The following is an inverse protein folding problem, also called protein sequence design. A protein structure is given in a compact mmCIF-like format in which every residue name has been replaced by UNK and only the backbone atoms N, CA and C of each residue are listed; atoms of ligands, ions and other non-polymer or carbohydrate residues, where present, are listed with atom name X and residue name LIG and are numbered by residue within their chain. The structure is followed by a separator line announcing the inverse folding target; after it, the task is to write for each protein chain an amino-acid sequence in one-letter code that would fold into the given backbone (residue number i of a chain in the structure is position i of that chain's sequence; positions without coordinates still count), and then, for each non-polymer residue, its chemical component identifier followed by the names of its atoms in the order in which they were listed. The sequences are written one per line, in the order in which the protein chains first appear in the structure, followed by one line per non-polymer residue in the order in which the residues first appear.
data_IF_272225136998
#
_entry.id   IF_272225136998
#
_cell.length_a   1.000
_cell.length_b   1.000
_cell.length_c   1.000
_cell.angle_alpha   90.00
_cell.angle_beta   90.00
_cell.angle_gamma   90.00
#
_symmetry.space_group_name_H-M   'P 1'
#
loop_
_entity.id
_entity.type
_entity.pdbx_description
1 polymer ?
#
# COMPACT_ATOMS: atom_id res chain seq x y z
N UNK A 1 23.41 71.52 0.99
CA UNK A 1 22.70 70.76 1.90
C UNK A 1 22.66 69.31 1.08
N UNK A 2 23.41 68.95 0.93
CA UNK A 2 23.54 67.40 -0.20
C UNK A 2 23.10 66.35 0.21
N UNK A 3 21.87 65.76 -0.58
CA UNK A 3 21.66 64.36 -0.59
C UNK A 3 22.15 63.52 -1.03
N UNK A 4 22.97 62.57 -0.16
CA UNK A 4 23.90 61.32 -1.26
C UNK A 4 22.67 60.44 -1.93
N UNK A 5 23.50 59.58 -3.15
CA UNK A 5 22.62 58.75 -3.67
C UNK A 5 23.23 57.80 -2.69
N UNK A 6 22.84 56.95 -2.34
CA UNK A 6 23.26 55.78 -1.97
C UNK A 6 22.75 53.88 -3.18
N UNK A 7 23.75 53.55 -4.21
CA UNK A 7 23.74 52.47 -4.85
C UNK A 7 23.78 51.10 -3.78
N UNK A 8 22.57 50.66 -3.85
CA UNK A 8 22.38 48.91 -3.79
C UNK A 8 22.61 48.50 -4.98
N UNK A 9 24.37 47.69 -4.98
CA UNK A 9 24.45 46.76 -5.63
C UNK A 9 23.69 45.25 -5.69
N UNK A 10 22.73 45.48 -6.18
CA UNK A 10 21.74 43.91 -6.75
C UNK A 10 22.89 43.00 -6.79
N UNK A 11 22.92 41.92 -5.76
CA UNK A 11 24.36 40.63 -5.59
C UNK A 11 23.06 39.59 -6.31
N UNK A 12 22.52 39.76 -7.71
CA UNK A 12 22.31 38.59 -8.13
C UNK A 12 22.95 37.52 -8.18
N UNK A 13 23.18 36.08 -7.34
CA UNK A 13 23.40 35.15 -7.96
C UNK A 13 22.67 34.51 -8.97
N UNK A 14 23.15 34.68 -9.93
CA UNK A 14 22.51 33.42 -11.33
C UNK A 14 23.52 32.08 -11.18
N UNK A 15 22.25 31.05 -11.24
CA UNK A 15 21.96 29.76 -10.49
C UNK A 15 22.30 28.91 -11.80
N UNK A 16 23.71 28.64 -12.17
CA UNK A 16 23.82 27.71 -13.40
C UNK A 16 22.83 26.26 -13.03
N UNK A 17 21.99 26.41 -14.61
CA UNK A 17 20.81 25.19 -14.89
C UNK A 17 21.80 24.12 -15.18
N UNK A 18 23.33 23.80 -15.17
CA UNK A 18 24.03 23.02 -16.21
C UNK A 18 24.44 21.70 -15.08
N UNK A 19 23.89 21.91 -13.88
CA UNK A 19 24.20 20.38 -13.17
C UNK A 19 22.79 19.55 -13.63
N UNK A 20 23.29 18.38 -13.68
CA UNK A 20 21.82 17.26 -14.04
C UNK A 20 22.52 17.14 -12.57
N UNK A 21 20.99 17.27 -11.91
CA UNK A 21 20.89 16.81 -10.30
C UNK A 21 20.42 15.32 -10.77
N UNK A 22 20.91 14.04 -10.33
CA UNK A 22 20.25 13.04 -10.34
C UNK A 22 18.98 13.40 -9.65
N UNK A 23 17.77 13.19 -10.40
CA UNK A 23 15.86 13.24 -9.65
C UNK A 23 16.28 12.19 -9.22
N UNK A 24 16.40 12.14 -7.75
CA UNK A 24 15.43 11.62 -6.60
C UNK A 24 14.41 11.84 -7.06
N UNK A 25 13.32 11.11 -7.57
CA UNK A 25 12.08 11.30 -7.45
C UNK A 25 11.32 11.10 -6.28
N UNK A 26 11.78 11.60 -5.37
CA UNK A 26 11.20 11.71 -4.18
C UNK A 26 9.51 12.07 -4.51
N UNK A 27 8.85 10.77 -4.28
CA UNK A 27 7.50 10.89 -5.03
C UNK A 27 6.98 12.18 -3.83
N UNK A 28 6.29 13.04 -4.18
CA UNK A 28 5.55 14.43 -3.77
C UNK A 28 4.91 14.17 -2.30
N UNK A 29 3.90 12.00 -2.51
CA UNK A 29 3.81 11.86 -1.24
C UNK A 29 3.98 11.36 -0.52
N UNK A 30 5.27 11.37 -0.16
CA UNK A 30 6.02 11.31 1.14
C UNK A 30 6.34 12.63 1.59
N UNK A 31 5.91 13.75 1.15
CA UNK A 31 6.08 14.80 1.69
C UNK A 31 4.48 15.43 2.61
N UNK A 32 3.48 14.86 2.28
CA UNK A 32 2.26 15.48 2.92
C UNK A 32 2.50 15.22 4.14
N UNK A 33 3.36 14.31 5.22
CA UNK A 33 3.20 14.43 6.34
C UNK A 33 4.10 15.64 7.13
N UNK A 34 5.31 15.96 6.03
CA UNK A 34 5.70 17.13 6.39
C UNK A 34 5.58 18.32 6.59
N UNK A 35 4.49 19.34 5.81
CA UNK A 35 4.04 20.21 6.58
C UNK A 35 3.34 20.77 7.37
N UNK A 36 2.43 19.65 8.09
CA UNK A 36 1.74 20.34 9.01
C UNK A 36 1.69 19.43 10.49
N UNK A 37 2.81 18.53 10.65
CA UNK A 37 3.79 18.86 11.95
C UNK A 37 5.15 19.55 12.76
N UNK A 38 4.74 20.22 13.48
CA UNK A 38 5.74 21.31 14.04
C UNK A 38 5.47 20.93 15.07
N UNK A 39 6.61 20.11 15.50
CA UNK A 39 6.91 19.75 16.69
C UNK A 39 7.95 20.48 17.29
N UNK A 40 7.94 21.24 18.28
CA UNK A 40 8.98 22.02 18.95
C UNK A 40 9.90 21.30 19.33
N UNK A 41 11.19 22.34 19.46
CA UNK A 41 12.39 21.76 19.40
C UNK A 41 12.42 22.32 20.66
N UNK A 42 12.64 21.05 21.29
CA UNK A 42 13.79 21.15 23.01
C UNK A 42 14.67 19.71 22.79
N UNK A 43 15.64 19.62 22.64
CA UNK A 43 16.38 18.47 22.80
C UNK A 43 16.72 18.62 24.32
N UNK A 44 16.80 16.69 25.03
CA UNK A 44 18.18 16.41 25.10
C UNK A 44 18.43 14.61 24.74
N UNK A 45 20.06 14.47 24.72
CA UNK A 45 20.98 13.49 24.88
C UNK A 45 20.69 12.51 23.64
N UNK A 46 21.81 11.82 23.32
CA UNK A 46 22.28 11.58 22.23
C UNK A 46 21.93 9.80 21.57
N UNK A 47 21.88 9.19 22.97
CA UNK A 47 21.54 7.66 22.60
C UNK A 47 19.70 7.61 22.44
N UNK A 48 19.15 8.85 23.29
CA UNK A 48 17.73 8.60 23.84
C UNK A 48 16.89 9.27 22.35
N UNK A 49 18.57 10.30 21.40
CA UNK A 49 18.00 10.95 19.93
C UNK A 49 17.80 9.67 19.09
N UNK A 50 18.43 8.76 18.91
CA UNK A 50 18.17 7.56 18.07
C UNK A 50 17.28 6.53 18.38
N UNK A 51 16.78 6.28 19.29
CA UNK A 51 15.35 5.68 19.86
C UNK A 51 14.67 6.17 19.49
N UNK A 52 14.32 7.48 19.91
CA UNK A 52 13.29 8.75 19.79
C UNK A 52 13.26 8.88 18.12
N UNK A 53 14.39 9.21 17.86
CA UNK A 53 14.14 8.97 15.71
C UNK A 53 13.54 7.99 15.27
N UNK A 54 13.75 6.65 15.54
CA UNK A 54 13.61 5.71 14.57
C UNK A 54 11.82 4.95 15.26
N UNK A 55 11.45 5.65 16.73
CA UNK A 55 10.02 5.71 17.12
C UNK A 55 9.31 6.92 16.48
N UNK A 56 9.95 8.04 16.06
CA UNK A 56 9.35 9.08 15.10
C UNK A 56 9.15 8.34 13.64
N UNK A 57 10.26 8.14 13.07
CA UNK A 57 9.80 7.61 11.61
C UNK A 57 9.07 6.14 11.65
N UNK A 58 9.04 5.20 12.27
CA UNK A 58 7.71 4.26 12.64
C UNK A 58 6.37 5.17 12.75
N UNK A 59 6.56 6.44 13.42
CA UNK A 59 5.44 6.65 13.23
C UNK A 59 4.78 7.14 12.37
N UNK A 60 5.51 7.81 11.35
CA UNK A 60 5.39 8.19 10.58
C UNK A 60 5.10 7.53 9.67
N UNK A 61 5.77 6.27 9.24
CA UNK A 61 5.24 4.75 7.99
C UNK A 61 4.35 4.68 8.63
N UNK A 62 4.15 4.10 9.71
CA UNK A 62 2.61 3.80 10.06
C UNK A 62 1.00 4.87 9.32
N UNK A 63 1.47 5.89 10.03
CA UNK A 63 0.32 7.11 9.08
C UNK A 63 0.62 6.52 8.01
N UNK A 64 1.52 6.80 7.18
CA UNK A 64 1.47 6.64 5.60
C UNK A 64 1.21 5.10 5.36
N UNK A 65 1.62 4.53 5.92
CA UNK A 65 1.16 2.76 5.33
C UNK A 65 -0.53 2.92 4.92
N UNK A 66 -1.03 3.14 5.96
CA UNK A 66 -2.26 3.25 6.65
C UNK A 66 -3.11 4.52 5.17
N UNK A 67 -2.62 5.50 5.34
CA UNK A 67 -2.89 6.50 3.94
C UNK A 67 -3.09 5.94 2.36
N UNK A 68 -1.54 5.34 2.72
CA UNK A 68 -1.55 4.56 1.28
C UNK A 68 -2.40 3.14 0.87
N UNK A 69 -3.01 2.58 2.26
CA UNK A 69 -4.08 1.53 1.71
C UNK A 69 -5.19 2.18 1.78
N UNK A 70 -5.25 3.58 2.01
CA UNK A 70 -6.78 4.37 1.94
C UNK A 70 -7.38 3.83 3.63
N UNK A 71 -7.05 3.80 4.35
CA UNK A 71 -7.35 3.98 6.13
C UNK A 71 -6.67 5.54 6.40
N UNK A 72 -7.23 6.12 7.43
CA UNK A 72 -7.20 7.08 8.08
C UNK A 72 -6.65 8.16 6.85
N UNK A 73 -8.02 8.51 6.38
CA UNK A 73 -8.22 9.73 5.32
C UNK A 73 -8.99 10.93 5.60
N UNK A 74 -8.92 10.78 6.87
CA UNK A 74 -9.44 12.16 8.08
C UNK A 74 -7.77 13.40 8.20
N UNK A 75 -8.42 13.78 7.95
CA UNK A 75 -7.68 15.75 7.70
C UNK A 75 -7.21 16.22 6.58
N UNK A 76 -7.14 14.74 5.42
CA UNK A 76 -6.97 14.63 4.19
C UNK A 76 -7.82 16.00 3.06
N UNK A 77 -7.32 16.94 2.40
CA UNK A 77 -8.34 17.76 1.81
C UNK A 77 -8.42 17.02 0.33
N UNK A 78 -9.85 17.78 -0.31
CA UNK A 78 -9.80 16.61 -1.62
C UNK A 78 -8.64 16.55 -2.78
N UNK A 79 -8.43 17.53 -2.61
CA UNK A 79 -7.29 17.37 -3.88
C UNK A 79 -5.85 16.68 -3.14
N UNK A 80 -5.70 16.45 -1.88
CA UNK A 80 -5.13 15.39 -1.87
C UNK A 80 -5.64 13.94 -1.73
N UNK A 81 -6.74 13.17 -1.91
CA UNK A 81 -7.41 12.11 -1.94
C UNK A 81 -7.20 12.03 -3.45
N UNK A 82 -7.90 13.30 -4.38
CA UNK A 82 -7.80 13.05 -5.81
C UNK A 82 -6.09 12.73 -6.18
N UNK A 83 -5.34 13.42 -5.86
CA UNK A 83 -3.47 13.50 -5.72
C UNK A 83 -3.18 11.33 -5.48
N UNK A 84 -3.82 11.03 -3.99
CA UNK A 84 -3.88 9.87 -3.83
C UNK A 84 -4.81 8.72 -4.75
N UNK A 85 -5.18 9.09 -5.50
CA UNK A 85 -5.92 8.15 -6.01
C UNK A 85 -5.18 7.75 -7.62
N UNK A 86 -5.23 8.92 -8.14
CA UNK A 86 -3.96 8.96 -9.45
C UNK A 86 -3.05 8.49 -9.53
N UNK A 87 -1.94 8.52 -8.27
CA UNK A 87 -1.09 7.64 -7.83
C UNK A 87 -1.25 6.32 -7.41
N UNK A 88 -2.65 5.74 -6.49
CA UNK A 88 -2.94 4.37 -6.21
C UNK A 88 -3.12 3.94 -7.86
N UNK A 89 -4.05 4.66 -8.64
CA UNK A 89 -4.25 4.07 -10.18
C UNK A 89 -2.80 3.95 -11.27
N UNK A 90 -1.74 4.67 -10.96
CA UNK A 90 -0.56 4.62 -11.44
C UNK A 90 0.12 2.91 -10.78
N UNK A 91 -0.03 3.54 -9.62
CA UNK A 91 1.05 1.92 -8.76
C UNK A 91 0.29 0.61 -9.52
N UNK A 92 -1.01 0.65 -9.63
CA UNK A 92 -1.98 -0.30 -9.85
C UNK A 92 -1.16 -0.87 -11.51
N UNK A 93 -1.26 0.19 -12.62
CA UNK A 93 -0.67 -0.43 -13.48
C UNK A 93 0.31 -0.96 -13.88
N UNK A 94 1.41 -0.22 -12.67
CA UNK A 94 2.92 -0.82 -12.85
C UNK A 94 3.18 -2.64 -12.45
N UNK A 95 1.82 -2.38 -11.00
CA UNK A 95 1.77 -4.23 -10.68
C UNK A 95 1.43 -5.03 -11.30
N UNK A 96 0.22 -4.61 -12.07
CA UNK A 96 -0.75 -5.18 -12.99
C UNK A 96 0.46 -5.43 -14.34
N UNK A 97 1.10 -4.92 -14.79
CA UNK A 97 2.08 -4.94 -15.88
C UNK A 97 3.46 -6.32 -15.36
N UNK A 98 3.70 -5.90 -14.46
CA UNK A 98 4.51 -6.77 -13.32
C UNK A 98 4.20 -8.32 -13.67
N UNK A 99 3.16 -8.34 -13.04
CA UNK A 99 2.56 -9.81 -12.77
C UNK A 99 1.47 -10.16 -14.23
N UNK A 100 1.33 -9.11 -15.43
CA UNK A 100 1.70 -9.97 -16.66
C UNK A 100 2.95 -10.66 -17.29
N UNK A 101 4.00 -9.61 -16.88
CA UNK A 101 4.80 -10.50 -16.97
C UNK A 101 5.50 -11.59 -16.81
N UNK A 102 5.43 -11.42 -15.61
CA UNK A 102 5.40 -12.95 -14.66
C UNK A 102 5.00 -14.58 -15.23
N UNK A 103 3.68 -14.06 -15.57
CA UNK A 103 2.69 -15.17 -15.77
C UNK A 103 3.28 -15.33 -17.73
N UNK A 104 3.41 -14.95 -18.60
CA UNK A 104 4.21 -14.93 -19.41
C UNK A 104 5.22 -15.73 -19.78
N UNK A 105 6.34 -15.42 -19.14
CA UNK A 105 7.54 -15.94 -18.76
C UNK A 105 7.67 -17.32 -18.81
N UNK A 106 6.36 -17.62 -17.24
CA UNK A 106 6.19 -18.93 -17.08
C UNK A 106 5.40 -19.67 -17.99
N UNK A 107 4.21 -18.97 -18.77
CA UNK A 107 3.48 -19.68 -20.00
C UNK A 107 4.66 -20.29 -20.91
N UNK A 108 5.76 -19.57 -21.20
CA UNK A 108 6.78 -19.96 -22.14
C UNK A 108 7.33 -20.82 -22.03
N UNK A 109 7.59 -20.86 -20.69
CA UNK A 109 8.64 -21.88 -19.93
C UNK A 109 7.89 -23.34 -20.18
N UNK A 110 6.45 -23.22 -19.62
CA UNK A 110 5.49 -24.67 -19.53
C UNK A 110 5.46 -24.90 -21.52
N UNK A 111 5.76 -23.71 -22.05
CA UNK A 111 5.61 -24.53 -23.69
C UNK A 111 6.89 -24.98 -24.11
N UNK A 112 8.21 -24.68 -23.66
CA UNK A 112 9.45 -25.31 -24.03
C UNK A 112 9.68 -26.33 -23.37
N UNK A 113 9.15 -26.64 -22.26
CA UNK A 113 8.88 -28.05 -21.58
C UNK A 113 8.32 -28.71 -22.63
N UNK A 114 7.28 -28.37 -22.57
CA UNK A 114 6.38 -29.74 -23.76
C UNK A 114 6.95 -29.71 -24.96
N UNK A 115 7.54 -28.88 -25.73
CA UNK A 115 7.85 -28.70 -27.08
C UNK A 115 9.16 -30.24 -26.83
N UNK A 116 10.01 -30.07 -25.89
CA UNK A 116 11.05 -30.64 -25.61
C UNK A 116 10.87 -31.97 -25.60
N UNK A 117 9.35 -32.17 -24.85
CA UNK A 117 8.94 -33.84 -24.50
C UNK A 117 8.46 -33.90 -25.42
N UNK A 118 7.92 -33.65 -26.44
CA UNK A 118 7.19 -34.37 -27.51
C UNK A 118 8.38 -34.53 -28.82
N UNK A 119 9.56 -34.00 -28.64
CA UNK A 119 10.40 -34.63 -29.16
C UNK A 119 11.31 -36.03 -28.39
N UNK A 120 10.88 -36.13 -27.80
CA UNK A 120 10.73 -37.79 -26.72
C UNK A 120 9.78 -38.39 -27.48
N UNK A 121 9.35 -38.21 -28.20
CA UNK A 121 8.95 -40.05 -28.53
C UNK A 121 9.18 -41.50 -28.65
N UNK A 122 9.32 -42.31 -27.11
CA UNK A 122 9.46 -43.06 -27.04
C UNK A 122 9.78 -43.35 -25.44
N UNK A 123 9.06 -42.79 -24.45
CA UNK A 123 8.98 -43.20 -22.76
C UNK A 123 7.85 -43.26 -22.35
N UNK A 124 7.46 -44.46 -22.11
CA UNK A 124 6.58 -45.49 -21.77
C UNK A 124 5.47 -44.33 -21.06
N UNK A 125 4.26 -44.25 -21.17
CA UNK A 125 3.32 -44.04 -20.12
C UNK A 125 3.19 -44.68 -18.50
N UNK A 126 3.80 -44.05 -18.05
CA UNK A 126 3.34 -44.94 -16.48
C UNK A 126 2.38 -44.16 -16.06
N UNK A 127 1.18 -44.55 -16.04
CA UNK A 127 -0.23 -44.69 -15.49
C UNK A 127 -0.13 -43.93 -13.63
N UNK A 128 -0.89 -42.74 -13.57
CA UNK A 128 -1.05 -42.66 -11.92
C UNK A 128 -1.97 -43.08 -11.54
N UNK A 129 -1.20 -44.23 -10.58
CA UNK A 129 -2.00 -45.75 -9.92
C UNK A 129 -2.27 -45.02 -8.83
N UNK A 130 -4.31 -45.20 -9.05
CA UNK A 130 -4.62 -44.93 -7.95
C UNK A 130 -4.30 -45.89 -6.43
N UNK A 131 -3.84 -45.41 -5.01
CA UNK A 131 -3.43 -46.01 -3.74
C UNK A 131 -4.75 -45.12 -3.39
N UNK A 132 -5.70 -45.66 -2.74
CA UNK A 132 -6.87 -45.18 -1.85
C UNK A 132 -6.47 -46.28 -0.52
N UNK A 133 -6.26 -45.13 0.47
CA UNK A 133 -7.02 -45.17 1.76
C UNK A 133 -6.49 -46.94 2.30
N UNK A 134 -5.82 -46.27 3.65
CA UNK A 134 -5.69 -47.78 4.90
C UNK A 134 -5.12 -46.78 5.55
N UNK A 135 -5.28 -45.92 6.87
CA UNK A 135 -5.44 -46.25 8.45
C UNK A 135 -4.51 -47.25 8.78
N UNK A 136 -4.47 -46.61 10.21
CA UNK A 136 -3.51 -47.04 11.64
C UNK A 136 -2.71 -46.96 12.33
N UNK A 137 -2.34 -45.83 13.07
CA UNK A 137 -1.71 -45.31 14.20
C UNK A 137 -2.46 -44.70 15.23
N UNK A 138 -2.04 -45.29 16.18
CA UNK A 138 -2.97 -45.28 17.50
C UNK A 138 -2.10 -44.44 18.52
N UNK A 139 -3.10 -43.58 19.02
CA UNK A 139 -2.98 -42.89 20.80
C UNK A 139 -1.59 -42.67 21.26
N UNK A 140 -0.96 -41.79 21.71
CA UNK A 140 -0.64 -41.70 22.69
C UNK A 140 -1.30 -40.33 23.50
N UNK A 141 -2.24 -40.86 24.70
CA UNK A 141 -2.46 -39.21 25.57
C UNK A 141 -1.62 -39.03 26.43
N UNK A 142 -0.61 -38.40 26.13
CA UNK A 142 -0.08 -37.29 26.82
C UNK A 142 -0.81 -35.97 27.13
N UNK A 143 -1.80 -36.00 28.33
CA UNK A 143 -2.49 -34.83 28.82
C UNK A 143 -1.69 -33.77 29.45
N UNK A 144 -1.53 -32.86 28.02
CA UNK A 144 -1.36 -31.23 28.16
C UNK A 144 -2.30 -30.94 27.68
N UNK A 145 -2.60 -29.69 28.37
CA UNK A 145 -3.59 -29.01 28.04
C UNK A 145 -3.25 -28.25 26.37
N UNK A 146 -3.95 -28.92 25.71
CA UNK A 146 -3.38 -28.44 23.90
C UNK A 146 -3.28 -27.04 23.83
N UNK A 147 -2.72 -26.29 23.96
CA UNK A 147 -2.49 -24.67 23.77
C UNK A 147 -3.18 -24.24 23.11
N UNK A 148 -4.07 -23.45 23.11
CA UNK A 148 -5.52 -22.59 22.58
C UNK A 148 -5.37 -23.01 20.92
N UNK A 149 -5.52 -23.05 19.78
CA UNK A 149 -5.38 -23.21 18.73
C UNK A 149 -6.04 -21.93 18.02
N UNK A 150 -4.88 -21.11 18.25
CA UNK A 150 -5.48 -19.73 17.85
C UNK A 150 -5.45 -19.65 16.58
N UNK A 151 -6.53 -18.88 16.09
CA UNK A 151 -7.08 -18.52 14.47
C UNK A 151 -5.92 -17.77 14.10
N UNK A 152 -5.50 -17.93 12.73
CA UNK A 152 -4.47 -17.77 11.70
C UNK A 152 -4.17 -16.13 12.00
N UNK A 153 -5.34 -15.55 12.31
CA UNK A 153 -5.13 -14.19 11.98
C UNK A 153 -5.28 -13.39 13.76
N UNK A 154 -4.94 -14.60 14.63
CA UNK A 154 -4.44 -13.99 15.77
C UNK A 154 -3.02 -14.68 16.24
N UNK A 155 -2.38 -15.63 15.89
CA UNK A 155 -1.38 -15.67 15.59
C UNK A 155 -0.65 -14.82 14.47
N UNK A 156 -1.02 -14.44 13.62
CA UNK A 156 -0.12 -13.22 13.04
C UNK A 156 -0.15 -12.00 13.72
N UNK A 157 -1.01 -11.66 14.16
CA UNK A 157 -1.86 -10.26 15.23
C UNK A 157 -0.37 -10.72 16.26
N UNK A 158 -0.85 -11.56 17.14
CA UNK A 158 0.81 -11.62 18.01
C UNK A 158 1.97 -11.65 17.29
N UNK A 159 2.60 -12.31 15.82
CA UNK A 159 3.37 -12.16 15.69
C UNK A 159 3.97 -10.79 14.91
N UNK A 160 2.99 -10.15 14.93
CA UNK A 160 3.38 -8.92 14.39
C UNK A 160 3.43 -7.73 15.80
N UNK A 161 2.89 -8.09 17.11
CA UNK A 161 2.82 -6.90 17.87
C UNK A 161 4.59 -7.94 18.76
N UNK A 162 5.35 -9.22 18.65
CA UNK A 162 6.37 -9.21 18.68
C UNK A 162 7.72 -9.04 17.83
N UNK A 163 7.02 -8.11 16.73
CA UNK A 163 8.46 -7.46 15.90
C UNK A 163 8.87 -6.36 16.81
N UNK A 164 10.39 -6.66 16.62
CA UNK A 164 11.32 -5.45 17.05
C UNK A 164 10.80 -4.10 16.32
N UNK A 165 11.51 -3.10 16.57
CA UNK A 165 11.20 -1.97 15.67
C UNK A 165 12.06 -1.80 14.37
N UNK A 166 12.67 -2.63 14.25
CA UNK A 166 14.33 -2.55 13.23
C UNK A 166 12.67 -3.42 11.76
N UNK A 167 12.52 -4.83 12.55
CA UNK A 167 11.70 -5.22 11.82
C UNK A 167 10.27 -4.98 11.19
N UNK A 168 9.67 -4.66 12.16
CA UNK A 168 8.57 -3.48 12.10
C UNK A 168 8.91 -2.24 10.71
N UNK A 169 9.91 -1.60 10.73
CA UNK A 169 10.12 -0.37 10.35
C UNK A 169 10.34 -1.13 8.98
N UNK A 170 11.54 -2.11 8.62
CA UNK A 170 11.27 -3.15 7.17
C UNK A 170 10.41 -3.24 6.83
N UNK A 171 9.09 -3.62 7.14
CA UNK A 171 7.77 -3.90 6.64
C UNK A 171 7.51 -3.30 6.07
N UNK A 172 7.34 -2.29 7.56
CA UNK A 172 6.46 -0.85 6.30
C UNK A 172 6.83 -0.03 5.56
N UNK A 173 8.47 0.07 4.99
CA UNK A 173 9.34 0.42 4.27
C UNK A 173 8.60 0.13 3.39
N UNK A 174 9.11 -1.63 3.12
CA UNK A 174 8.70 -2.58 2.05
C UNK A 174 7.06 -2.10 1.60
N UNK A 175 6.50 -2.51 2.56
CA UNK A 175 5.08 -2.38 2.34
C UNK A 175 4.42 -0.59 1.52
N UNK A 176 5.42 0.46 1.99
CA UNK A 176 5.25 1.80 1.29
C UNK A 176 5.97 1.48 -0.06
N UNK A 177 7.31 1.24 -0.42
CA UNK A 177 7.68 1.10 -1.76
C UNK A 177 7.33 0.05 -2.78
N UNK A 178 6.38 -0.96 -2.20
CA UNK A 178 5.65 -1.46 -2.82
C UNK A 178 3.70 -1.25 -3.25
N UNK A 179 3.73 -0.19 -2.64
CA UNK A 179 2.30 0.36 -2.95
C UNK A 179 2.40 1.88 -3.79
N UNK A 180 3.81 1.75 -4.10
CA UNK A 180 4.54 3.29 -4.70
C UNK A 180 4.61 1.92 -6.63
N UNK A 181 4.82 1.03 -6.47
CA UNK A 181 4.87 0.22 -7.84
C UNK A 181 6.39 -0.21 -8.04
N UNK A 182 7.33 0.21 -6.44
CA UNK A 182 8.68 0.00 -6.54
C UNK A 182 9.07 -1.51 -5.80
N UNK A 183 10.09 -1.67 -5.56
CA UNK A 183 10.26 -2.89 -5.06
C UNK A 183 9.42 -4.38 -5.08
N UNK A 184 9.35 -4.73 -6.37
CA UNK A 184 8.68 -5.73 -6.94
C UNK A 184 9.22 -6.63 -7.32
N UNK A 185 10.40 -6.49 -7.17
CA UNK A 185 11.27 -7.71 -8.15
C UNK A 185 11.68 -8.60 -6.68
N UNK A 186 11.76 -10.12 -7.03
CA UNK A 186 11.41 -11.36 -6.25
C UNK A 186 10.05 -11.97 -5.71
N UNK A 187 9.20 -10.78 -5.92
CA UNK A 187 7.93 -11.35 -5.67
C UNK A 187 7.23 -12.01 -6.74
N UNK A 188 6.45 -13.10 -6.29
CA UNK A 188 6.04 -13.95 -7.38
C UNK A 188 4.75 -13.59 -7.41
N UNK A 189 3.92 -14.74 -8.55
CA UNK A 189 2.85 -14.06 -9.25
C UNK A 189 1.42 -14.09 -8.26
N UNK A 190 1.85 -14.89 -7.19
CA UNK A 190 0.32 -14.95 -6.26
C UNK A 190 0.73 -13.43 -5.06
N UNK A 191 2.20 -13.25 -4.63
CA UNK A 191 2.17 -11.55 -4.20
C UNK A 191 1.53 -10.71 -4.47
N UNK A 192 1.95 -10.77 -6.05
CA UNK A 192 1.75 -9.48 -6.97
C UNK A 192 -0.08 -9.34 -6.92
N UNK A 193 -0.15 -10.54 -7.13
CA UNK A 193 -1.95 -10.37 -6.85
C UNK A 193 -2.61 -10.41 -5.60
N UNK A 194 -2.15 -10.29 -4.61
CA UNK A 194 -2.18 -9.93 -3.32
C UNK A 194 -1.74 -8.50 -2.93
N UNK A 195 -0.75 -7.67 -3.53
CA UNK A 195 -0.61 -6.46 -3.64
C UNK A 195 -1.74 -5.60 -4.48
N UNK A 196 -1.82 -6.44 -5.65
CA UNK A 196 -2.90 -5.83 -6.73
C UNK A 196 -4.08 -5.63 -6.21
N UNK A 197 -4.64 -6.44 -5.35
CA UNK A 197 -5.85 -6.61 -4.34
C UNK A 197 -5.63 -5.54 -3.55
N UNK A 198 -4.80 -5.39 -2.42
CA UNK A 198 -4.61 -4.53 -1.85
C UNK A 198 -5.17 -3.48 -2.48
N UNK A 199 -4.31 -2.62 -3.62
CA UNK A 199 -4.87 -1.32 -4.42
C UNK A 199 -5.62 -1.00 -4.65
N UNK A 200 -6.41 -1.93 -5.00
CA UNK A 200 -7.83 -1.99 -5.96
C UNK A 200 -8.55 -1.94 -4.58
N UNK A 201 -8.64 -2.53 -3.75
CA UNK A 201 -9.59 -2.62 -2.36
C UNK A 201 -9.75 -0.94 -1.82
N UNK A 202 -8.16 -0.86 -1.92
CA UNK A 202 -7.65 1.04 -0.94
C UNK A 202 -8.64 1.84 -2.10
N UNK A 203 -8.15 1.83 -3.30
CA UNK A 203 -9.33 2.12 -4.23
C UNK A 203 -10.83 2.81 -4.31
N UNK A 204 -10.88 1.43 -3.94
CA UNK A 204 -12.57 1.60 -3.35
C UNK A 204 -12.95 2.25 -2.31
N UNK A 205 -12.31 1.91 -1.36
CA UNK A 205 -12.58 2.73 0.03
C UNK A 205 -11.94 4.04 0.07
N UNK A 206 -11.59 4.47 -0.63
CA UNK A 206 -10.81 5.97 -1.16
C UNK A 206 -12.27 6.52 -1.53
N UNK A 207 -12.81 5.71 -2.90
CA UNK A 207 -14.12 6.43 -3.69
C UNK A 207 -15.15 6.70 -2.73
N UNK A 208 -15.07 5.41 -2.03
CA UNK A 208 -16.16 5.71 -0.68
C UNK A 208 -16.54 6.67 -0.13
N UNK A 209 -15.13 6.74 0.73
CA UNK A 209 -14.87 8.21 1.31
C UNK A 209 -15.09 9.48 0.90
N UNK A 210 -14.86 9.55 -0.61
CA UNK A 210 -14.84 11.33 -1.18
C UNK A 210 -16.37 11.19 -1.62
N UNK A 211 -16.83 10.45 -2.18
CA UNK A 211 -18.33 10.34 -2.41
C UNK A 211 -19.23 9.87 -1.99
N UNK A 212 -19.48 8.87 -0.45
CA UNK A 212 -20.58 8.85 0.08
C UNK A 212 -21.35 9.78 0.84
N UNK A 213 -20.54 10.87 1.33
CA UNK A 213 -21.52 12.26 2.01
C UNK A 213 -21.79 12.93 0.76
N UNK A 214 -21.90 13.05 -0.20
CA UNK A 214 -22.37 14.07 -1.65
C UNK A 214 -23.60 13.04 -2.19
N UNK A 215 -23.31 11.50 -2.31
CA UNK A 215 -24.59 10.18 -2.43
C UNK A 215 -25.85 10.67 -1.72
N UNK A 216 -25.46 10.46 -0.52
CA UNK A 216 -26.06 10.78 0.80
C UNK A 216 -27.00 11.44 0.50
N UNK A 217 -26.18 12.89 0.59
CA UNK A 217 -27.52 14.11 0.73
C UNK A 217 -27.88 14.58 -0.95
N UNK A 218 -27.40 13.76 -1.96
CA UNK A 218 -28.38 13.96 -3.21
C UNK A 218 -29.58 12.84 -2.80
N UNK A 219 -29.30 11.60 -2.05
CA UNK A 219 -30.12 10.98 -1.84
C UNK A 219 -31.56 11.41 -0.64
N UNK A 220 -30.89 12.03 0.36
CA UNK A 220 -31.85 12.64 1.21
C UNK A 220 -32.61 13.60 0.29
N UNK A 221 -32.18 14.73 -0.20
CA UNK A 221 -33.26 15.84 -1.42
C UNK A 221 -33.96 14.59 -2.41
N UNK A 222 -33.69 13.66 -2.88
CA UNK A 222 -34.35 13.53 -3.26
C UNK A 222 -35.66 12.38 -2.60
N UNK A 223 -35.64 11.92 -1.48
CA UNK A 223 -36.70 11.23 -0.90
C UNK A 223 -37.58 12.76 0.04
N UNK A 224 -37.24 13.79 0.63
CA UNK A 224 -37.62 14.74 0.51
C UNK A 224 -38.81 15.25 -0.90
N UNK A 225 -38.32 15.64 -1.81
CA UNK A 225 -39.30 15.58 -3.12
C UNK A 225 -40.43 15.05 -3.61
N UNK A 226 -40.07 13.41 -3.47
CA UNK A 226 -40.97 12.53 -3.52
C UNK A 226 -42.15 13.06 -2.41
N UNK A 227 -41.47 13.41 -1.22
CA UNK A 227 -42.11 13.09 0.10
C UNK A 227 -43.81 14.18 -0.38
N UNK A 228 -42.99 15.60 -0.99
CA UNK A 228 -43.66 16.55 -1.60
C UNK A 228 -44.77 16.44 -2.31
N UNK A 229 -44.53 15.63 -3.47
CA UNK A 229 -45.13 15.24 -4.68
C UNK A 229 -46.22 14.45 -4.34
N UNK A 230 -46.20 13.87 -3.19
CA UNK A 230 -47.29 12.70 -2.52
C UNK A 230 -47.92 13.37 -1.35
N UNK A 231 -48.05 14.70 -0.99
CA UNK A 231 -48.43 15.16 -0.28
C UNK A 231 -49.34 16.01 -1.09
N UNK A 232 -48.99 16.99 -2.20
CA UNK A 232 -49.79 17.69 -2.89
C UNK A 232 -50.69 16.64 -3.94
N UNK A 233 -50.28 16.02 -4.10
CA UNK A 233 -51.80 14.66 -4.56
C UNK A 233 -52.47 14.29 -3.45
N UNK A 234 -52.03 14.17 -2.53
CA UNK A 234 -53.27 14.17 -1.35
C UNK A 234 -54.33 15.37 -0.69
N UNK A 235 -53.89 16.43 -0.94
CA UNK A 235 -54.67 17.45 -0.66
C UNK A 235 -55.29 18.21 -1.63
N UNK A 236 -55.31 17.64 -3.17
CA UNK A 236 -56.04 18.27 -3.89
C UNK A 236 -56.91 17.50 -4.58
#
# INVERSE_FOLDING_TARGET
MGRGRIKMKLKGRRRDLTKKKKVRELCDYCGFSSSTIRYDEQRPHERDHEAVSMENELKRLRLLTRRMTCKDLDGLTFPELLLLESHLKTALLIVKDRRKKIKLLKDDEWMLIRRKGDDRVGIEVTVPCKFSTSSTGERQDDEAPAPPRLSKLQREFERRNAETMMIEYERLWLLKERMNGRQLDGMNQGELGLLELKIVNGLQDLLEHMYAPTREQIAKKRRSLLRDVQGAERDG
#
